data_IF_749037390697
#
_entry.id   IF_749037390697
#
_cell.length_a   1.000
_cell.length_b   1.000
_cell.length_c   1.000
_cell.angle_alpha   90.00
_cell.angle_beta   90.00
_cell.angle_gamma   90.00
#
_symmetry.space_group_name_H-M   'P 1'
#
loop_
_entity.id
_entity.type
_entity.pdbx_description
1 polymer ?
#
# COMPACT_ATOMS: atom_id res chain seq x y z
N UNK A 1 2.12 12.37 15.70
CA UNK A 1 2.73 11.49 14.41
C UNK A 1 1.98 10.97 14.29
N UNK A 2 1.61 10.30 13.02
CA UNK A 2 0.92 9.26 12.63
C UNK A 2 0.57 8.00 13.11
N UNK A 3 0.05 6.87 13.57
CA UNK A 3 -0.14 5.83 13.65
C UNK A 3 0.23 4.99 12.32
N UNK A 4 1.26 4.12 12.45
CA UNK A 4 1.78 3.19 11.38
C UNK A 4 2.45 1.85 11.36
N UNK A 5 1.44 1.25 9.96
CA UNK A 5 1.41 -0.03 10.58
C UNK A 5 2.28 -0.77 9.46
N UNK A 6 2.73 -1.47 9.48
CA UNK A 6 3.45 -1.93 10.54
C UNK A 6 4.50 -0.44 11.68
N UNK A 7 4.51 -0.72 12.89
CA UNK A 7 5.49 0.61 13.52
C UNK A 7 7.05 -0.37 13.41
N UNK A 8 7.91 0.49 12.55
CA UNK A 8 9.04 0.45 12.77
C UNK A 8 10.40 1.17 13.82
N UNK A 9 10.81 0.35 15.02
CA UNK A 9 11.59 1.08 15.83
C UNK A 9 11.91 2.18 15.72
N UNK A 10 13.01 2.71 16.20
CA UNK A 10 14.04 3.92 15.89
C UNK A 10 15.34 3.64 15.07
N UNK A 11 15.34 2.24 15.02
CA UNK A 11 16.73 1.37 13.90
C UNK A 11 15.90 1.32 12.85
N UNK A 12 15.12 2.06 11.92
CA UNK A 12 14.30 1.27 11.01
C UNK A 12 14.91 1.25 9.57
N UNK A 13 16.37 1.66 9.68
CA UNK A 13 17.50 0.76 8.97
C UNK A 13 18.00 -0.60 8.80
N UNK A 14 17.46 -1.29 10.18
CA UNK A 14 17.47 -2.61 10.14
C UNK A 14 16.71 -3.47 9.96
N UNK A 15 15.23 -2.68 9.67
CA UNK A 15 13.63 -3.65 9.85
C UNK A 15 13.98 -4.09 8.31
N UNK A 16 13.35 -5.04 8.20
CA UNK A 16 13.47 -5.97 6.70
C UNK A 16 13.37 -5.57 5.52
N UNK A 17 11.96 -4.85 4.95
CA UNK A 17 11.80 -3.78 4.48
C UNK A 17 12.74 -3.02 3.82
N UNK A 18 14.05 -2.05 4.64
CA UNK A 18 14.38 -1.58 4.61
C UNK A 18 16.08 -1.91 4.39
N UNK A 19 16.05 -3.06 4.20
CA UNK A 19 17.19 -3.50 4.66
C UNK A 19 17.86 -3.36 3.51
N UNK A 20 19.07 -3.12 3.68
CA UNK A 20 20.17 -3.10 1.59
C UNK A 20 19.89 -4.87 1.33
N UNK A 21 19.98 -4.50 0.21
CA UNK A 21 19.82 -5.94 -0.92
C UNK A 21 21.34 -5.90 -1.27
N UNK A 22 22.40 -5.12 -1.31
CA UNK A 22 22.89 -4.74 -2.42
C UNK A 22 22.97 -4.32 -4.26
N UNK A 23 21.47 -4.24 -4.14
CA UNK A 23 20.97 -4.45 -5.67
C UNK A 23 20.40 -2.59 -5.68
N UNK A 24 21.71 -2.16 -6.32
CA UNK A 24 20.86 -0.39 -6.19
C UNK A 24 19.99 0.06 -6.43
N UNK A 25 18.85 -0.83 -7.30
CA UNK A 25 17.59 -0.01 -8.01
C UNK A 25 16.79 -0.70 -6.90
N UNK A 26 16.40 -1.51 -6.38
CA UNK A 26 16.08 -1.64 -4.73
C UNK A 26 16.33 -1.68 -4.08
N UNK A 27 17.23 -1.31 -3.59
CA UNK A 27 17.99 -0.24 -2.76
C UNK A 27 17.74 1.10 -2.56
N UNK A 28 17.78 1.99 -3.88
CA UNK A 28 17.15 2.93 -3.59
C UNK A 28 15.31 3.05 -3.48
N UNK A 29 15.15 2.45 -4.31
CA UNK A 29 13.60 2.02 -4.32
C UNK A 29 12.89 2.12 -2.68
N UNK A 30 13.82 0.88 -2.15
CA UNK A 30 13.66 1.13 -0.45
C UNK A 30 14.31 2.03 0.55
N UNK A 31 15.10 2.43 0.04
CA UNK A 31 15.30 4.01 0.58
C UNK A 31 14.30 4.98 0.37
N UNK A 32 13.94 4.99 -0.76
CA UNK A 32 12.73 6.25 -0.90
C UNK A 32 11.10 5.99 -0.01
N UNK A 33 11.03 5.12 -0.19
CA UNK A 33 9.76 4.33 0.67
C UNK A 33 10.47 4.69 1.79
N UNK A 34 11.10 4.20 2.92
CA UNK A 34 11.51 4.69 3.70
C UNK A 34 11.48 5.78 4.49
N UNK A 35 12.16 6.95 3.16
CA UNK A 35 11.68 8.49 3.45
C UNK A 35 10.36 8.71 3.58
N UNK A 36 9.92 8.34 2.60
CA UNK A 36 8.74 8.79 2.61
C UNK A 36 7.71 8.05 3.82
N UNK A 37 8.15 7.02 4.19
CA UNK A 37 7.65 6.21 5.83
C UNK A 37 7.80 7.33 7.01
N UNK A 38 8.75 7.82 6.86
CA UNK A 38 9.53 8.36 8.23
C UNK A 38 8.91 10.29 7.93
N UNK A 39 8.64 10.64 6.90
CA UNK A 39 7.98 11.65 6.20
C UNK A 39 6.55 11.67 6.84
N UNK A 40 5.73 10.39 5.95
CA UNK A 40 4.29 10.19 6.35
C UNK A 40 3.98 10.11 7.79
N UNK A 41 4.80 9.53 8.89
CA UNK A 41 4.92 9.37 10.56
C UNK A 41 4.66 11.09 11.04
N UNK A 42 5.73 11.32 10.57
CA UNK A 42 6.15 12.78 11.79
C UNK A 42 5.33 13.66 10.88
N UNK A 43 4.93 13.85 9.99
CA UNK A 43 4.61 15.32 9.75
C UNK A 43 2.63 14.65 9.30
N UNK A 44 2.02 13.91 9.35
CA UNK A 44 0.94 13.32 9.59
C UNK A 44 0.32 13.89 10.81
N UNK A 45 -1.01 14.04 11.32
CA UNK A 45 -1.71 13.83 12.76
C UNK A 45 -1.70 12.62 13.03
N UNK A 46 -2.04 12.62 14.19
CA UNK A 46 -1.81 11.56 15.49
C UNK A 46 -2.99 10.47 15.20
N UNK A 47 -3.67 11.12 14.77
CA UNK A 47 -5.45 10.48 14.38
C UNK A 47 -5.24 9.74 13.15
N UNK A 48 -4.07 9.83 12.42
CA UNK A 48 -4.27 9.25 11.17
C UNK A 48 -3.61 7.97 11.28
N UNK A 49 -4.49 7.01 10.19
CA UNK A 49 -3.28 5.45 10.12
C UNK A 49 -2.67 5.73 8.90
N UNK A 50 -1.38 5.06 8.55
CA UNK A 50 -0.25 4.97 7.74
C UNK A 50 -0.33 2.99 7.60
N UNK A 51 -0.53 2.41 6.56
CA UNK A 51 0.26 1.10 6.32
C UNK A 51 0.82 0.96 5.22
N UNK A 52 2.07 0.93 5.52
CA UNK A 52 3.42 0.48 4.61
C UNK A 52 2.49 -0.84 3.81
N UNK A 53 3.36 -0.97 3.04
CA UNK A 53 3.48 -2.00 2.07
C UNK A 53 2.35 -3.09 2.89
N UNK A 54 1.29 -3.30 1.97
CA UNK A 54 0.36 -4.10 2.11
C UNK A 54 -0.35 -4.70 0.85
N UNK A 55 -0.13 -5.76 0.53
CA UNK A 55 0.21 -6.96 -0.24
C UNK A 55 -1.70 -7.52 -0.10
N UNK A 56 -2.39 -7.69 -1.12
CA UNK A 56 -2.95 -8.69 -1.59
C UNK A 56 -3.81 -9.39 -2.18
N UNK A 57 -4.35 -10.59 -2.55
CA UNK A 57 -4.41 -11.05 -3.70
C UNK A 57 -5.55 -11.15 -4.39
N UNK A 58 -6.26 -11.10 -5.56
CA UNK A 58 -7.65 -11.16 -6.27
C UNK A 58 -7.20 -12.47 -6.94
N UNK A 59 -8.66 -13.17 -7.01
CA UNK A 59 -8.58 -14.68 -7.36
C UNK A 59 -9.78 -14.16 -8.82
N UNK A 60 -9.41 -14.35 -9.66
CA UNK A 60 -10.36 -14.51 -11.26
C UNK A 60 -9.81 -16.07 -11.44
N UNK A 61 -9.55 -16.33 -12.90
CA UNK A 61 -9.09 -17.37 -13.38
C UNK A 61 -7.95 -18.06 -12.57
N UNK A 62 -6.86 -16.56 -12.38
CA UNK A 62 -5.35 -16.54 -12.31
C UNK A 62 -5.62 -15.94 -10.88
N UNK A 63 -4.66 -16.12 -9.58
CA UNK A 63 -4.25 -15.48 -8.54
C UNK A 63 -3.09 -14.52 -9.22
N UNK A 64 -4.31 -13.29 -8.90
CA UNK A 64 -3.35 -11.48 -9.31
C UNK A 64 -2.98 -11.29 -7.81
N UNK A 65 -1.64 -10.92 -8.14
CA UNK A 65 -0.83 -10.19 -6.45
C UNK A 65 -1.19 -9.01 -6.78
N UNK A 66 -1.44 -8.30 -5.48
CA UNK A 66 -1.39 -6.37 -5.84
C UNK A 66 -0.62 -6.03 -4.65
N UNK A 67 0.06 -5.09 -4.39
CA UNK A 67 0.89 -4.22 -3.30
C UNK A 67 0.02 -3.08 -3.35
N UNK A 68 0.04 -2.09 -2.38
CA UNK A 68 0.16 -0.65 -2.13
C UNK A 68 0.92 -0.76 -1.63
N UNK A 69 2.01 0.48 -1.96
CA UNK A 69 3.44 1.21 -0.63
C UNK A 69 2.74 1.65 -0.06
N UNK A 70 1.73 2.65 0.56
CA UNK A 70 1.25 3.05 1.64
C UNK A 70 -0.31 3.38 1.45
N UNK A 71 -1.20 2.90 2.24
CA UNK A 71 -2.45 3.24 2.34
C UNK A 71 -2.91 3.79 3.57
N UNK A 72 -3.37 5.20 3.13
CA UNK A 72 -3.12 6.48 4.71
C UNK A 72 -4.81 6.25 4.47
N UNK A 73 -5.41 6.04 5.96
CA UNK A 73 -6.50 6.69 6.25
C UNK A 73 -6.60 7.34 7.09
N UNK A 74 -7.62 8.20 6.38
CA UNK A 74 -7.73 9.98 7.04
C UNK A 74 -9.27 9.46 7.49
N UNK A 75 -9.23 10.17 8.72
CA UNK A 75 -10.40 10.16 9.56
C UNK A 75 -11.96 11.10 9.55
N UNK A 76 -12.89 10.66 8.97
CA UNK A 76 -13.88 11.89 8.75
C UNK A 76 -13.72 12.05 7.09
N UNK A 77 -12.81 11.47 6.37
CA UNK A 77 -12.61 11.15 4.53
C UNK A 77 -13.02 10.52 3.87
N UNK A 78 -11.59 9.14 4.30
CA UNK A 78 -11.98 8.05 3.65
C UNK A 78 -10.73 7.25 3.27
N UNK A 79 -10.27 6.55 2.58
CA UNK A 79 -8.69 6.07 2.48
C UNK A 79 -7.81 6.46 0.53
N UNK A 80 -6.68 6.41 1.30
CA UNK A 80 -6.02 7.61 -0.24
C UNK A 80 -5.01 6.24 -0.13
N UNK A 81 -4.92 5.57 -1.47
CA UNK A 81 -3.64 4.99 -2.14
C UNK A 81 -2.44 5.28 -2.39
N UNK A 82 -1.60 5.89 -1.83
CA UNK A 82 -0.07 6.19 -2.72
C UNK A 82 0.54 5.10 -3.34
N UNK A 83 0.87 5.07 -4.27
CA UNK A 83 1.86 4.60 -5.65
C UNK A 83 2.87 5.78 -5.21
N UNK A 84 3.91 5.14 -4.87
CA UNK A 84 5.35 5.46 -5.27
C UNK A 84 6.53 5.24 -6.26
N UNK A 85 6.98 6.04 -7.05
CA UNK A 85 7.78 5.72 -7.87
C UNK A 85 9.27 6.26 -7.86
N UNK A 86 10.34 5.37 -7.80
CA UNK A 86 11.75 5.88 -6.90
C UNK A 86 13.00 6.32 -7.77
N UNK A 87 12.09 6.93 -8.90
CA UNK A 87 12.66 7.53 -10.30
C UNK A 87 12.72 9.02 -9.95
N UNK A 88 14.18 9.32 -10.37
CA UNK A 88 14.44 10.88 -10.08
C UNK A 88 13.85 11.39 -11.67
N UNK A 89 13.70 11.11 -12.69
CA UNK A 89 12.94 11.79 -14.10
C UNK A 89 11.96 10.83 -14.40
N UNK A 90 10.95 11.20 -14.92
CA UNK A 90 9.74 10.41 -15.30
C UNK A 90 9.12 11.03 -16.71
N UNK A 91 8.80 10.53 -17.59
CA UNK A 91 7.51 11.30 -18.78
C UNK A 91 7.37 10.15 -19.79
N UNK A 92 6.01 10.90 -20.17
CA UNK A 92 4.92 10.41 -21.40
C UNK A 92 5.73 11.17 -22.64
N UNK A 93 5.87 10.39 -23.44
CA UNK A 93 6.23 10.35 -25.49
C UNK A 93 5.52 9.24 -25.78
N UNK A 94 4.30 9.49 -26.83
CA UNK A 94 3.66 8.87 -27.47
C UNK A 94 2.66 8.13 -26.89
N UNK A 95 2.30 7.94 -25.60
CA UNK A 95 1.47 7.30 -24.46
C UNK A 95 2.36 6.75 -23.91
N UNK A 96 3.72 6.39 -24.29
CA UNK A 96 4.69 5.37 -23.39
C UNK A 96 5.63 6.20 -22.45
N UNK A 97 5.30 5.46 -21.11
CA UNK A 97 5.89 5.37 -20.09
C UNK A 97 7.29 5.37 -19.88
N UNK A 98 8.42 6.82 -19.46
CA UNK A 98 9.79 6.56 -19.50
C UNK A 98 10.36 7.15 -17.79
N UNK A 99 11.02 6.08 -17.22
CA UNK A 99 11.63 6.64 -15.52
C UNK A 99 13.06 6.70 -15.74
N UNK A 100 13.47 7.29 -17.05
CA UNK A 100 15.05 7.66 -16.92
C UNK A 100 14.75 8.48 -17.25
N UNK A 101 16.04 9.70 -17.34
CA UNK A 101 16.26 11.01 -17.86
C UNK A 101 16.27 10.78 -19.46
N UNK A 102 17.30 9.94 -19.48
CA UNK A 102 17.63 9.63 -21.17
C UNK A 102 16.82 9.05 -21.69
N UNK A 103 15.71 8.90 -21.30
CA UNK A 103 14.38 7.62 -21.68
C UNK A 103 14.63 6.89 -22.59
N UNK A 104 15.42 6.25 -22.39
CA UNK A 104 16.20 4.14 -22.78
C UNK A 104 15.78 3.22 -22.65
N UNK A 105 14.93 3.65 -21.09
CA UNK A 105 14.71 2.45 -20.46
C UNK A 105 12.82 2.55 -20.51
N UNK A 106 12.20 1.81 -21.18
CA UNK A 106 10.69 1.71 -21.20
C UNK A 106 10.61 0.44 -19.75
N UNK A 107 10.39 0.82 -19.14
CA UNK A 107 9.38 -0.23 -17.65
C UNK A 107 7.73 -0.17 -18.17
N UNK A 108 7.41 -1.31 -18.59
CA UNK A 108 5.83 -1.38 -18.77
C UNK A 108 5.33 -1.04 -17.57
N UNK A 109 4.19 -0.36 -18.05
CA UNK A 109 3.31 0.32 -16.79
C UNK A 109 3.15 1.40 -16.75
N UNK A 110 1.50 2.17 -16.80
CA UNK A 110 1.41 3.51 -16.08
C UNK A 110 1.18 3.18 -14.83
N UNK A 111 2.18 4.33 -14.30
CA UNK A 111 1.84 4.48 -12.57
C UNK A 111 0.48 4.63 -12.23
N UNK A 112 -0.17 5.54 -13.59
CA UNK A 112 -1.40 5.69 -12.59
C UNK A 112 -2.47 4.77 -13.14
N UNK A 113 -2.13 3.78 -13.82
CA UNK A 113 -2.88 2.76 -13.95
C UNK A 113 -2.87 1.68 -13.06
N UNK A 114 -1.83 2.10 -12.42
CA UNK A 114 -1.41 1.06 -11.37
C UNK A 114 -1.76 1.15 -10.19
N UNK A 115 -2.12 2.26 -10.09
CA UNK A 115 -2.28 3.00 -8.47
C UNK A 115 -4.07 2.79 -8.43
N UNK A 116 -4.38 3.11 -9.86
CA UNK A 116 -6.08 3.16 -10.16
C UNK A 116 -6.54 1.28 -10.31
N UNK A 117 -5.70 0.34 -10.31
CA UNK A 117 -5.81 -0.70 -10.64
C UNK A 117 -5.99 -1.42 -9.04
N UNK A 118 -4.81 -0.59 -8.41
CA UNK A 118 -4.81 -1.24 -7.13
C UNK A 118 -5.90 -0.66 -6.11
N UNK A 119 -5.97 0.36 -5.62
CA UNK A 119 -7.38 1.58 -5.13
C UNK A 119 -8.81 0.62 -5.30
N UNK A 120 -8.95 0.07 -6.51
CA UNK A 120 -10.16 -0.58 -7.18
C UNK A 120 -10.39 -1.87 -6.47
N UNK A 121 -9.29 -2.67 -6.45
CA UNK A 121 -9.34 -3.63 -5.83
C UNK A 121 -9.17 -3.96 -4.26
N UNK A 122 -8.32 -3.00 -3.81
CA UNK A 122 -8.21 -3.01 -2.23
C UNK A 122 -9.46 -2.41 -1.38
N UNK A 123 -10.22 -1.18 -2.48
CA UNK A 123 -11.42 -0.78 -2.03
C UNK A 123 -12.79 -2.34 -1.91
N UNK A 124 -12.84 -2.84 -2.93
CA UNK A 124 -13.73 -3.94 -2.83
C UNK A 124 -13.07 -4.66 -1.70
N UNK A 125 -12.36 -5.55 -1.59
CA UNK A 125 -11.74 -6.51 -0.08
C UNK A 125 -12.24 -5.76 0.61
N UNK A 126 -12.24 -4.48 1.20
CA UNK A 126 -12.41 -3.75 1.95
C UNK A 126 -14.11 -3.44 2.19
N UNK A 127 -15.15 -3.51 1.34
CA UNK A 127 -16.34 -3.76 1.58
C UNK A 127 -16.28 -5.09 1.57
N UNK A 128 -15.87 -6.37 1.24
CA UNK A 128 -15.89 -7.53 1.26
C UNK A 128 -16.26 -7.69 2.58
N UNK A 129 -14.95 -7.16 3.45
CA UNK A 129 -14.32 -6.99 4.53
C UNK A 129 -15.95 -6.33 5.77
N UNK A 130 -16.40 -5.59 5.14
CA UNK A 130 -16.89 -4.82 6.09
C UNK A 130 -18.53 -5.26 5.81
N UNK A 131 -18.68 -6.20 4.65
CA UNK A 131 -19.94 -6.84 4.55
C UNK A 131 -21.14 -5.75 3.69
N UNK A 132 -20.36 -4.59 3.58
CA UNK A 132 -20.92 -3.55 2.99
C UNK A 132 -20.35 -2.34 1.94
N UNK A 133 -21.28 -1.65 1.16
CA UNK A 133 -21.00 -0.88 0.64
C UNK A 133 -20.19 0.10 1.42
N UNK A 134 -18.51 0.65 0.69
CA UNK A 134 -17.45 1.48 1.38
C UNK A 134 -18.21 3.25 1.73
N UNK A 135 -18.57 3.58 2.49
CA UNK A 135 -19.13 4.83 3.10
C UNK A 135 -17.98 6.10 3.19
N UNK A 136 -17.17 6.17 2.74
CA UNK A 136 -16.35 7.20 2.52
C UNK A 136 -15.52 7.35 1.18
N UNK A 137 -14.73 8.56 0.96
CA UNK A 137 -14.26 8.80 -0.24
C UNK A 137 -12.78 7.95 -0.89
N UNK A 138 -12.68 7.23 -1.52
CA UNK A 138 -11.23 5.97 -1.71
C UNK A 138 -10.83 6.66 -3.16
N UNK A 139 -9.24 7.17 -2.76
CA UNK A 139 -8.79 7.75 -3.94
C UNK A 139 -7.65 7.45 -3.81
N UNK A 140 -6.77 7.53 -4.97
CA UNK A 140 -5.21 7.10 -5.14
C UNK A 140 -4.06 8.21 -5.74
N UNK A 141 -3.02 8.42 -5.23
CA UNK A 141 -2.26 9.34 -5.44
C UNK A 141 -1.11 8.45 -6.59
N UNK A 142 0.09 9.47 -7.13
CA UNK A 142 1.24 8.38 -7.65
C UNK A 142 2.35 9.58 -6.82
N UNK A 143 2.92 9.23 -6.60
CA UNK A 143 4.17 10.11 -5.28
C UNK A 143 5.52 10.24 -6.21
N UNK A 144 6.05 10.82 -6.87
CA UNK A 144 7.34 10.50 -7.16
C UNK A 144 8.24 11.68 -6.00
N UNK A 145 9.21 11.09 -5.43
CA UNK A 145 9.65 11.74 -4.29
C UNK A 145 10.97 12.14 -4.76
N UNK A 146 11.89 11.74 -5.39
CA UNK A 146 12.70 12.15 -6.40
C UNK A 146 12.90 12.99 -7.30
N UNK A 147 11.39 13.39 -7.94
CA UNK A 147 11.46 14.27 -9.05
C UNK A 147 10.73 15.66 -8.79
N UNK A 148 11.04 16.39 -9.71
CA UNK A 148 10.48 17.93 -9.25
C UNK A 148 9.47 18.32 -10.49
N UNK A 149 8.87 18.98 -10.47
CA UNK A 149 8.06 19.53 -11.47
C UNK A 149 9.04 20.72 -11.84
N UNK A 150 9.03 21.05 -13.49
CA UNK A 150 10.05 21.95 -14.18
C UNK A 150 8.47 23.03 -14.39
N UNK A 151 9.10 24.16 -13.74
CA UNK A 151 8.30 25.77 -13.99
C UNK A 151 8.10 25.98 -15.06
N UNK A 152 7.07 26.43 -15.73
CA UNK A 152 6.37 26.64 -16.95
C UNK A 152 5.69 25.49 -17.68
N UNK A 153 6.35 23.94 -17.63
CA UNK A 153 5.46 22.97 -18.06
C UNK A 153 4.95 22.76 -17.72
N UNK A 154 3.69 21.56 -18.06
CA UNK A 154 2.17 21.20 -17.65
C UNK A 154 2.47 20.26 -16.28
N UNK A 155 2.06 20.34 -15.37
CA UNK A 155 2.44 19.99 -13.80
C UNK A 155 1.91 17.88 -14.07
N UNK A 156 1.15 17.78 -14.96
CA UNK A 156 1.13 16.08 -15.25
C UNK A 156 0.45 16.37 -17.12
N UNK A 157 0.59 14.81 -17.31
CA UNK A 157 0.30 14.88 -18.86
C UNK A 157 -1.54 15.34 -18.84
N UNK A 158 -1.59 15.76 -19.79
CA UNK A 158 -3.00 16.05 -20.39
C UNK A 158 -4.21 15.27 -20.15
N UNK A 159 -3.89 13.85 -19.84
CA UNK A 159 -4.60 12.78 -19.21
C UNK A 159 -4.89 12.51 -17.88
N UNK A 160 -4.07 13.50 -17.43
CA UNK A 160 -4.34 13.19 -15.81
C UNK A 160 -3.99 14.46 -15.04
N UNK A 161 -5.24 14.53 -13.91
CA UNK A 161 -5.38 15.68 -13.10
C UNK A 161 -3.72 16.19 -12.41
N UNK A 162 -3.40 17.12 -12.28
CA UNK A 162 -2.32 17.54 -11.86
C UNK A 162 -2.33 17.28 -10.06
N UNK A 163 -3.39 16.88 -9.16
CA UNK A 163 -3.74 17.33 -8.01
C UNK A 163 -3.50 15.86 -7.72
N UNK A 164 -3.73 14.35 -8.21
CA UNK A 164 -3.27 13.24 -8.15
C UNK A 164 -1.78 13.07 -8.28
N UNK A 165 -0.96 13.60 -8.66
CA UNK A 165 0.47 13.70 -8.72
C UNK A 165 0.91 14.94 -7.60
N UNK A 166 1.71 13.90 -6.83
CA UNK A 166 2.92 14.66 -6.04
C UNK A 166 4.37 14.28 -5.98
N UNK A 167 5.25 15.60 -6.48
CA UNK A 167 6.91 15.20 -6.53
C UNK A 167 7.55 15.51 -5.37
N UNK A 168 8.75 15.29 -5.41
CA UNK A 168 9.54 15.84 -4.47
C UNK A 168 9.37 17.72 -3.95
N UNK A 169 9.47 18.06 -4.97
CA UNK A 169 9.33 19.65 -4.69
C UNK A 169 7.65 19.72 -4.14
N UNK A 170 6.16 19.23 -4.24
CA UNK A 170 5.36 19.31 -3.63
C UNK A 170 5.69 18.69 -1.93
N UNK A 171 6.40 17.90 -1.47
CA UNK A 171 7.02 17.34 -0.43
C UNK A 171 7.34 17.90 -0.07
N UNK A 172 8.65 18.55 -0.76
CA UNK A 172 9.13 20.06 0.22
C UNK A 172 8.39 21.29 1.34
N UNK A 173 7.61 21.38 -0.53
CA UNK A 173 7.12 22.22 0.15
C UNK A 173 6.33 22.33 0.99
N UNK A 174 5.23 21.18 1.16
CA UNK A 174 3.77 20.79 1.91
C UNK A 174 5.15 20.64 3.47
N UNK A 175 6.03 20.86 3.71
CA UNK A 175 7.21 20.52 4.57
C UNK A 175 7.05 22.28 5.50
N UNK A 176 7.56 22.56 4.27
CA UNK A 176 7.77 24.50 5.09
C UNK A 176 6.76 24.53 5.29
N UNK A 177 4.95 24.35 4.62
CA UNK A 177 3.86 25.29 4.84
C UNK A 177 2.98 24.16 6.05
N UNK A 178 3.46 22.95 6.43
CA UNK A 178 2.57 22.06 7.48
C UNK A 178 1.74 21.64 6.53
N UNK A 179 1.49 21.93 5.39
CA UNK A 179 0.11 21.40 4.52
C UNK A 179 0.06 20.68 4.36
N UNK A 180 1.10 18.98 4.56
CA UNK A 180 1.19 17.37 3.68
C UNK A 180 -0.59 17.44 3.88
N UNK A 181 -0.91 17.05 5.39
CA UNK A 181 -2.53 16.17 5.75
C UNK A 181 -3.31 17.29 4.87
N UNK A 182 -3.20 18.50 4.97
CA UNK A 182 -4.25 18.98 3.93
C UNK A 182 -4.59 18.69 2.69
N UNK A 183 -3.09 18.65 1.61
CA UNK A 183 -2.57 18.28 0.24
C UNK A 183 -3.54 16.85 0.47
N UNK A 184 -2.94 16.13 0.92
CA UNK A 184 -3.65 14.55 1.00
C UNK A 184 -4.89 14.80 1.12
N UNK A 185 -5.94 15.18 2.18
CA UNK A 185 -7.36 15.84 2.19
C UNK A 185 -7.83 16.07 1.06
N UNK A 186 -7.44 16.99 0.57
CA UNK A 186 -7.79 17.99 -0.75
C UNK A 186 -7.88 17.00 -2.07
N UNK A 187 -6.84 16.16 -2.58
CA UNK A 187 -6.14 15.15 -3.56
C UNK A 187 -7.31 14.00 -2.75
N UNK A 188 -8.13 13.59 -2.17
CA UNK A 188 -8.88 12.49 -1.47
C UNK A 188 -10.34 12.70 -2.33
N UNK A 189 -10.94 14.25 -1.89
CA UNK A 189 -12.27 14.94 -1.94
C UNK A 189 -12.25 14.58 -3.96
N UNK A 190 -11.37 15.05 -4.87
CA UNK A 190 -11.42 14.94 -5.93
C UNK A 190 -12.11 13.73 -6.79
N UNK A 191 -11.85 12.31 -5.58
CA UNK A 191 -12.86 11.23 -5.97
C UNK A 191 -14.12 10.80 -5.22
N UNK A 192 -14.35 12.06 -5.21
CA UNK A 192 -15.81 12.35 -4.34
C UNK A 192 -16.44 12.69 -5.97
N UNK A 193 -18.35 12.76 -5.51
CA UNK A 193 -18.86 13.06 -6.57
C UNK A 193 -19.01 14.93 -5.57
N UNK A 194 -18.79 16.19 -6.41
CA UNK A 194 -19.29 17.46 -5.32
C UNK A 194 -19.71 17.48 -4.57
N UNK A 195 -21.46 17.31 -4.63
CA UNK A 195 -22.45 16.85 -4.25
C UNK A 195 -22.78 16.23 -3.11
N UNK A 196 -22.00 14.99 -3.07
CA UNK A 196 -21.90 13.81 -1.96
C UNK A 196 -20.67 13.56 -1.27
N UNK A 197 -19.84 14.94 -1.65
CA UNK A 197 -18.32 14.59 -0.93
C UNK A 197 -18.73 14.71 0.92
N UNK A 198 -19.32 16.03 0.86
CA UNK A 198 -19.66 16.17 2.73
C UNK A 198 -20.63 14.68 2.91
N UNK A 199 -21.31 14.22 2.68
CA UNK A 199 -22.13 13.14 3.00
C UNK A 199 -21.16 12.09 2.50
N UNK A 200 -20.44 11.78 1.78
CA UNK A 200 -19.66 10.83 2.07
C UNK A 200 -18.74 10.79 3.56
N UNK A 201 -18.23 11.93 3.63
CA UNK A 201 -17.16 12.42 4.49
C UNK A 201 -18.44 12.26 5.77
N UNK A 202 -18.95 12.82 6.03
CA UNK A 202 -19.36 12.06 7.51
C UNK A 202 -20.02 11.19 7.30
N UNK A 203 -20.37 9.96 6.49
CA UNK A 203 -20.77 8.83 6.39
C UNK A 203 -19.56 7.93 7.00
N UNK A 204 -18.23 8.51 6.49
CA UNK A 204 -17.22 7.56 7.03
C UNK A 204 -16.70 8.13 8.81
N UNK A 205 -16.86 7.66 9.82
CA UNK A 205 -17.07 7.36 10.75
C UNK A 205 -15.79 7.04 11.40
N UNK A 206 -15.98 7.20 12.86
CA UNK A 206 -14.89 6.59 13.90
C UNK A 206 -15.25 5.12 13.50
N UNK A 207 -16.71 4.56 14.16
CA UNK A 207 -16.23 2.64 13.84
C UNK A 207 -16.18 1.99 12.08
N UNK A 208 -16.20 3.28 11.34
CA UNK A 208 -15.79 2.87 9.83
C UNK A 208 -14.40 2.99 9.81
N UNK A 209 -13.70 3.82 10.21
CA UNK A 209 -12.62 3.67 10.33
C UNK A 209 -11.73 2.76 11.01
N UNK A 210 -12.16 2.08 12.28
CA UNK A 210 -11.68 1.30 13.24
C UNK A 210 -11.89 -0.26 12.17
N UNK A 211 -12.65 -0.08 11.21
CA UNK A 211 -13.00 -1.43 10.69
C UNK A 211 -11.94 -1.96 9.50
N UNK A 212 -11.94 -0.35 8.65
CA UNK A 212 -10.51 -0.10 8.13
C UNK A 212 -9.16 -0.76 8.38
N UNK A 213 -8.82 0.27 9.58
CA UNK A 213 -7.95 -0.17 10.36
C UNK A 213 -7.91 -1.75 10.96
N UNK A 214 -8.97 -2.48 10.92
CA UNK A 214 -8.40 -3.87 11.24
C UNK A 214 -8.23 -4.34 10.21
N UNK A 215 -8.58 -4.08 9.63
CA UNK A 215 -8.74 -4.75 7.74
C UNK A 215 -6.83 -4.67 7.83
N UNK A 216 -6.43 -3.56 7.74
CA UNK A 216 -4.97 -3.03 6.99
C UNK A 216 -4.15 -3.65 8.29
N UNK A 217 -4.40 -4.40 9.22
CA UNK A 217 -3.62 -4.78 10.53
C UNK A 217 -3.53 -5.97 10.11
N UNK A 218 -4.33 -6.96 9.55
CA UNK A 218 -4.47 -8.26 8.84
C UNK A 218 -3.51 -9.34 9.88
N UNK A 219 -4.06 -8.95 11.04
CA UNK A 219 -3.50 -9.74 12.28
C UNK A 219 -4.40 -11.09 11.94
N UNK A 220 -3.37 -12.31 11.97
CA UNK A 220 -3.53 -13.80 11.22
C UNK A 220 -2.89 -14.67 12.25
N UNK A 221 -3.57 -15.43 12.99
CA UNK A 221 -2.59 -16.62 13.59
C UNK A 221 -3.04 -17.86 13.53
N UNK A 222 -2.11 -18.23 13.07
CA UNK A 222 -2.48 -19.99 12.87
C UNK A 222 -1.89 -21.16 14.52
N UNK A 223 -3.19 -21.63 15.11
CA UNK A 223 -3.14 -22.49 16.25
C UNK A 223 -2.55 -23.73 15.43
N UNK A 224 -1.80 -24.95 16.57
CA UNK A 224 -1.54 -25.83 16.13
C UNK A 224 -2.56 -27.10 16.03
N UNK A 225 -2.77 -27.32 14.84
CA UNK A 225 -3.61 -27.98 14.72
C UNK A 225 -3.11 -29.51 14.94
N UNK A 226 -3.27 -30.08 15.89
CA UNK A 226 -2.43 -31.37 16.96
C UNK A 226 -3.30 -32.62 15.95
N UNK A 227 -4.46 -32.66 16.03
CA UNK A 227 -5.29 -33.93 14.90
C UNK A 227 -4.54 -34.46 13.73
N UNK A 228 -4.11 -33.61 12.67
CA UNK A 228 -3.48 -34.07 11.49
C UNK A 228 -2.28 -34.53 11.95
N UNK A 229 -1.77 -34.33 12.92
CA UNK A 229 -0.73 -35.16 12.70
C UNK A 229 -0.60 -36.68 13.45
N UNK A 230 -1.72 -36.66 14.37
CA UNK A 230 -2.45 -38.23 14.98
C UNK A 230 -2.88 -38.45 14.46
N UNK A 231 -3.81 -38.32 13.11
CA UNK A 231 -4.37 -38.76 12.57
C UNK A 231 -3.72 -39.51 11.01
N UNK A 232 -2.48 -38.63 10.84
CA UNK A 232 -1.09 -39.52 10.21
C UNK A 232 -0.67 -40.02 10.56
N UNK A 233 0.16 -40.34 11.77
CA UNK A 233 0.57 -41.46 12.55
C UNK A 233 -0.58 -42.26 12.50
N UNK A 234 -1.46 -42.39 12.75
CA UNK A 234 -2.75 -43.50 13.11
C UNK A 234 -2.78 -44.17 11.86
N UNK A 235 -3.04 -43.42 10.79
CA UNK A 235 -2.88 -43.70 9.08
C UNK A 235 -1.50 -44.59 8.79
N UNK A 236 -0.33 -44.39 8.97
CA UNK A 236 0.90 -44.91 9.25
C UNK A 236 0.81 -46.08 9.31
N UNK A 237 0.25 -46.13 10.89
CA UNK A 237 0.09 -47.34 11.82
C UNK A 237 -0.69 -48.41 11.14
N UNK A 238 -1.64 -48.16 10.69
CA UNK A 238 -2.50 -48.88 10.07
C UNK A 238 -2.18 -49.93 9.11
N UNK A 239 -1.16 -48.86 8.09
CA UNK A 239 -0.52 -49.81 6.92
C UNK A 239 0.52 -50.83 7.09
N UNK A 240 1.16 -50.69 8.06
CA UNK A 240 2.33 -51.33 8.55
C UNK A 240 2.00 -52.57 9.09
N UNK A 241 2.29 -53.55 8.66
CA UNK A 241 2.37 -54.63 9.23
C UNK A 241 2.79 -54.68 10.86
N UNK A 242 2.44 -56.32 11.48
CA UNK A 242 2.98 -56.31 12.30
C UNK A 242 4.23 -56.51 12.69
N UNK A 243 4.95 -57.07 11.82
CA UNK A 243 6.36 -57.64 12.21
C UNK A 243 7.33 -55.85 11.29
N UNK A 244 6.63 -55.32 10.49
CA UNK A 244 6.88 -53.81 10.97
C UNK A 244 6.99 -53.24 12.42
N UNK A 245 5.82 -53.10 13.11
CA UNK A 245 5.47 -52.54 14.57
C UNK A 245 6.69 -53.10 15.19
N UNK A 246 6.89 -54.37 15.03
CA UNK A 246 7.47 -55.32 16.29
C UNK A 246 8.88 -54.44 15.91
N UNK A 247 9.68 -54.91 14.72
CA UNK A 247 10.84 -53.61 14.72
C UNK A 247 10.81 -52.64 14.89
N UNK A 248 10.36 -51.17 14.56
CA UNK A 248 10.37 -50.21 15.62
C UNK A 248 9.93 -49.98 16.66
N UNK A 249 9.17 -50.94 17.19
CA UNK A 249 9.01 -51.40 18.82
C UNK A 249 10.62 -51.71 19.70
N UNK A 250 11.50 -52.69 19.16
CA UNK A 250 12.92 -52.72 19.34
C UNK A 250 14.27 -51.87 18.96
N UNK A 251 13.88 -50.76 18.46
CA UNK A 251 14.29 -49.87 18.73
C UNK A 251 14.39 -48.30 19.63
#
# INVERSE_FOLDING_TARGET
MARMIPEFSRHIDKAPPFRKTGNPELDRGRQTEKELYIFLRDLLPDNWVVRYSFEFTRRTDELIEHEADFVVVIPRCGVLVLEVKASESYGLRNGVWYFDPECRHVREGNPFSQARATRFELKRKIQDYMHKSFPGLFGSIVVFPNARRIPGENAAPSSQDPDIIMTGYDLVRDVRNRSLARHLEHTLTLFGDHDLVEIRRSAFNQKEMDAVVRFLEDNYTLEPYRAFTDTYYSHLLDQLTQEQIRLLSSL
#
